data_IF_734288369980
#
_entry.id   IF_734288369980
#
_cell.length_a   1.000
_cell.length_b   1.000
_cell.length_c   1.000
_cell.angle_alpha   90.00
_cell.angle_beta   90.00
_cell.angle_gamma   90.00
#
_symmetry.space_group_name_H-M   'P 1'
#
loop_
_entity.id
_entity.type
_entity.pdbx_description
1 polymer ?
#
# COMPACT_ATOMS: atom_id res chain seq x y z
N UNK A 1 16.27 3.83 -28.43
CA UNK A 1 17.20 4.83 -27.39
C UNK A 1 16.41 4.74 -26.09
N UNK A 2 16.39 4.10 -24.95
CA UNK A 2 15.98 3.95 -23.63
C UNK A 2 16.07 5.24 -22.56
N UNK A 3 14.92 6.23 -22.84
CA UNK A 3 14.92 7.13 -22.19
C UNK A 3 14.44 6.44 -20.59
N UNK A 4 15.52 6.70 -19.58
CA UNK A 4 15.33 6.46 -18.73
C UNK A 4 15.36 7.39 -17.54
N UNK A 5 15.30 7.37 -16.18
CA UNK A 5 14.89 8.49 -15.39
C UNK A 5 15.98 9.36 -15.05
N UNK A 6 16.43 10.40 -15.56
CA UNK A 6 17.45 10.79 -14.84
C UNK A 6 17.85 10.68 -13.77
N UNK A 7 18.83 10.52 -12.86
CA UNK A 7 18.93 10.67 -12.05
C UNK A 7 20.43 11.51 -11.04
N UNK A 8 20.18 12.99 -10.69
CA UNK A 8 21.06 13.52 -10.89
C UNK A 8 21.21 13.77 -9.51
N UNK A 9 22.25 13.15 -8.44
CA UNK A 9 23.04 14.10 -7.72
C UNK A 9 24.36 14.67 -8.52
N UNK A 10 25.10 15.18 -7.72
CA UNK A 10 26.24 16.29 -8.32
C UNK A 10 27.12 15.04 -8.66
N UNK A 11 27.12 13.69 -7.77
CA UNK A 11 28.09 12.31 -8.25
C UNK A 11 26.90 11.53 -8.78
N UNK A 12 26.14 11.56 -9.37
CA UNK A 12 25.39 11.22 -10.43
C UNK A 12 24.57 9.80 -9.39
N UNK A 13 24.59 9.87 -8.55
CA UNK A 13 23.75 9.24 -7.27
C UNK A 13 22.19 9.57 -7.30
N UNK A 14 21.35 8.24 -7.01
CA UNK A 14 20.35 8.22 -6.19
C UNK A 14 19.91 9.78 -5.34
N UNK A 15 19.18 11.25 -6.12
CA UNK A 15 19.09 11.93 -4.78
C UNK A 15 18.16 11.29 -3.59
N UNK A 16 18.62 11.84 -2.37
CA UNK A 16 18.26 11.21 -1.12
C UNK A 16 16.94 12.18 -1.52
N UNK A 17 15.93 10.93 -0.66
CA UNK A 17 14.04 10.78 -0.13
C UNK A 17 14.12 12.25 0.44
N UNK A 18 14.02 13.02 0.59
CA UNK A 18 13.24 14.32 0.77
C UNK A 18 12.18 14.13 1.86
N UNK A 19 11.19 13.36 1.14
CA UNK A 19 9.92 13.10 1.91
C UNK A 19 10.03 11.91 2.68
N UNK A 20 10.11 12.01 4.17
CA UNK A 20 10.07 10.87 5.09
C UNK A 20 8.46 10.81 5.52
N UNK A 21 7.74 10.83 4.24
CA UNK A 21 6.14 10.04 4.92
C UNK A 21 5.86 8.59 5.65
N UNK A 22 6.13 8.73 6.80
CA UNK A 22 5.25 7.27 7.68
C UNK A 22 3.74 7.60 7.66
N UNK A 23 3.61 6.31 6.90
CA UNK A 23 1.67 6.03 7.14
C UNK A 23 2.09 4.98 8.13
N UNK A 24 0.60 5.85 9.22
CA UNK A 24 0.56 4.90 10.63
C UNK A 24 -0.49 3.19 9.97
N UNK A 25 -0.02 2.89 11.03
CA UNK A 25 -0.82 1.58 10.50
C UNK A 25 -2.22 1.18 11.05
N UNK A 26 -2.96 0.14 11.07
CA UNK A 26 -4.77 0.07 11.27
C UNK A 26 -4.54 0.46 12.17
N UNK A 27 -3.91 -0.32 13.47
CA UNK A 27 -4.22 -0.54 14.96
C UNK A 27 -4.04 1.05 15.51
N UNK A 28 -2.99 2.03 15.15
CA UNK A 28 -2.87 3.34 15.25
C UNK A 28 -3.78 4.31 15.08
N UNK A 29 -4.30 3.89 13.65
CA UNK A 29 -5.56 4.79 13.08
C UNK A 29 -6.69 4.52 13.91
N UNK A 30 -7.09 3.10 14.33
CA UNK A 30 -8.03 2.88 15.04
C UNK A 30 -8.13 3.33 16.73
N UNK A 31 -7.01 3.25 17.45
CA UNK A 31 -6.78 3.93 18.41
C UNK A 31 -7.19 5.67 18.15
N UNK A 32 -6.99 6.06 17.69
CA UNK A 32 -6.88 7.55 17.45
C UNK A 32 -8.34 8.16 17.21
N UNK A 33 -9.46 6.86 16.44
CA UNK A 33 -11.00 7.66 16.18
C UNK A 33 -11.23 6.93 17.63
N UNK A 34 -10.94 6.18 18.10
CA UNK A 34 -11.46 5.36 19.56
C UNK A 34 -11.53 6.73 20.55
N UNK A 35 -10.47 7.42 20.16
CA UNK A 35 -9.99 8.14 21.66
C UNK A 35 -10.63 9.19 21.10
N UNK A 36 -10.81 9.88 19.67
CA UNK A 36 -11.34 10.91 19.39
C UNK A 36 -12.71 11.32 19.77
N UNK A 37 -13.48 9.73 19.43
CA UNK A 37 -15.15 9.68 20.17
C UNK A 37 -15.28 10.07 21.56
N UNK A 38 -14.28 10.53 22.23
CA UNK A 38 -14.42 10.68 23.58
C UNK A 38 -14.19 11.84 24.30
N UNK A 39 -13.04 11.85 23.09
CA UNK A 39 -11.66 13.24 23.74
C UNK A 39 -12.29 14.65 22.60
N UNK A 40 -11.75 15.71 22.88
CA UNK A 40 -11.32 16.91 22.05
C UNK A 40 -10.50 16.82 21.10
N UNK A 41 -10.12 17.46 19.66
CA UNK A 41 -9.08 17.48 19.04
C UNK A 41 -7.94 17.81 19.80
N UNK A 42 -8.14 18.81 20.39
CA UNK A 42 -6.60 19.38 21.20
C UNK A 42 -5.85 18.08 21.76
N UNK A 43 -6.85 17.49 22.74
CA UNK A 43 -6.74 15.92 23.68
C UNK A 43 -5.95 15.31 22.30
N UNK A 44 -6.85 14.66 21.87
CA UNK A 44 -5.76 13.67 20.70
C UNK A 44 -5.15 13.95 19.71
N UNK A 45 -4.25 15.33 19.97
CA UNK A 45 -3.70 15.83 19.31
C UNK A 45 -2.29 15.67 20.12
N UNK A 46 -2.53 15.65 21.51
CA UNK A 46 -1.63 15.85 22.76
C UNK A 46 -1.01 14.70 22.80
N UNK A 47 -2.20 13.95 23.17
CA UNK A 47 -1.78 12.01 23.18
C UNK A 47 -0.94 11.42 21.94
N UNK A 48 -1.60 11.81 20.88
CA UNK A 48 -0.89 10.71 19.46
C UNK A 48 -0.15 11.02 18.90
N UNK A 49 -0.45 12.65 19.04
CA UNK A 49 0.83 13.36 17.94
C UNK A 49 1.77 14.67 18.83
N UNK A 50 2.34 14.10 20.01
CA UNK A 50 2.99 15.30 20.51
C UNK A 50 4.31 15.71 19.95
N UNK A 51 5.13 14.45 19.22
CA UNK A 51 6.50 14.65 18.98
C UNK A 51 6.07 15.51 17.26
N UNK A 52 4.47 16.05 17.01
CA UNK A 52 4.65 16.86 15.49
C UNK A 52 4.67 18.32 16.08
N UNK A 53 5.34 18.87 15.69
CA UNK A 53 5.51 20.83 15.46
C UNK A 53 5.09 21.63 14.64
N UNK A 54 5.31 22.86 14.28
CA UNK A 54 4.85 23.83 13.80
C UNK A 54 3.83 23.41 12.91
N UNK A 55 4.16 23.67 11.25
CA UNK A 55 3.77 23.41 9.95
C UNK A 55 3.35 21.83 10.07
N UNK A 56 3.42 20.52 10.51
CA UNK A 56 3.41 19.58 10.19
C UNK A 56 2.11 19.36 11.09
N UNK A 57 2.05 20.22 12.48
CA UNK A 57 1.04 19.58 13.35
C UNK A 57 -0.16 20.11 12.69
N UNK A 58 -0.25 21.42 11.88
CA UNK A 58 -1.43 22.07 11.12
C UNK A 58 -1.65 20.95 10.31
N UNK A 59 -0.90 20.92 9.26
CA UNK A 59 -0.66 19.71 8.18
C UNK A 59 -1.70 18.43 8.42
N UNK A 60 -0.91 17.93 9.79
CA UNK A 60 -1.87 16.76 10.23
C UNK A 60 -3.44 17.34 10.55
N UNK A 61 -3.71 18.78 11.54
CA UNK A 61 -4.89 19.18 12.36
C UNK A 61 -5.94 19.26 10.51
N UNK A 62 -5.64 19.75 9.89
CA UNK A 62 -6.17 20.14 8.60
C UNK A 62 -6.63 18.15 7.69
N UNK A 63 -5.43 17.61 7.60
CA UNK A 63 -5.62 16.51 7.18
C UNK A 63 -6.44 15.60 7.58
N UNK A 64 -5.89 15.40 9.17
CA UNK A 64 -6.97 14.23 9.98
C UNK A 64 -8.19 14.81 10.91
N UNK A 65 -8.34 16.37 11.49
CA UNK A 65 -9.27 16.81 11.48
C UNK A 65 -10.99 16.77 10.66
N UNK A 66 -10.20 17.02 9.29
CA UNK A 66 -11.77 17.06 8.47
C UNK A 66 -11.35 15.62 7.68
N UNK A 67 -10.94 14.34 8.32
CA UNK A 67 -11.46 13.35 7.96
C UNK A 67 -11.99 11.95 8.83
N UNK A 68 -13.58 12.69 9.03
CA UNK A 68 -14.23 11.83 9.10
C UNK A 68 -14.65 10.85 7.47
N UNK A 69 -13.90 11.51 6.82
CA UNK A 69 -14.02 10.69 5.52
C UNK A 69 -13.11 9.63 5.02
N UNK A 70 -11.76 9.77 5.63
CA UNK A 70 -10.65 9.04 4.89
C UNK A 70 -10.48 8.11 5.79
N UNK A 71 -10.57 7.41 7.57
CA UNK A 71 -10.49 6.64 8.18
C UNK A 71 -11.66 5.99 8.51
N UNK A 72 -12.69 5.19 7.81
CA UNK A 72 -14.02 4.94 8.32
C UNK A 72 -13.23 3.81 9.32
N UNK A 73 -14.26 4.26 10.40
CA UNK A 73 -14.36 3.64 11.83
C UNK A 73 -14.17 1.89 11.34
N UNK A 74 -15.40 1.69 11.07
CA UNK A 74 -15.60 0.09 10.78
C UNK A 74 -15.25 -0.42 9.86
N UNK A 75 -14.26 0.04 8.68
CA UNK A 75 -13.52 -0.71 7.58
C UNK A 75 -12.44 -1.09 8.83
N UNK A 76 -12.02 -0.25 9.80
CA UNK A 76 -10.36 -0.31 10.59
C UNK A 76 -11.11 -1.45 11.39
N UNK A 77 -12.02 -1.32 12.29
CA UNK A 77 -12.49 -2.23 12.83
C UNK A 77 -12.49 -3.59 12.21
N UNK A 78 -13.13 -3.63 11.20
CA UNK A 78 -13.23 -4.82 10.22
C UNK A 78 -11.20 -5.81 9.67
N UNK A 79 -10.30 -4.47 9.37
CA UNK A 79 -8.80 -5.18 9.13
C UNK A 79 -8.11 -4.90 10.72
N UNK A 80 -8.56 -4.90 12.18
CA UNK A 80 -8.05 -4.45 13.23
C UNK A 80 -8.44 -5.85 13.96
N UNK A 81 -9.27 -6.90 13.41
CA UNK A 81 -9.98 -8.60 14.06
C UNK A 81 -8.64 -8.96 13.81
N UNK A 82 -8.05 -9.16 12.84
CA UNK A 82 -6.55 -9.93 12.45
C UNK A 82 -5.21 -9.03 13.21
N UNK A 83 -4.19 -9.73 13.47
CA UNK A 83 -3.42 -9.22 14.28
C UNK A 83 -2.25 -9.00 13.08
N UNK A 84 -2.64 -9.47 11.93
CA UNK A 84 -1.31 -10.00 11.04
C UNK A 84 -1.81 -8.24 10.26
N UNK A 85 -3.31 -7.76 10.26
CA UNK A 85 -3.67 -6.73 9.32
C UNK A 85 -3.82 -5.68 9.70
N UNK A 86 -3.46 -6.05 11.77
CA UNK A 86 -3.79 -4.53 12.18
C UNK A 86 -2.35 -3.92 12.04
N UNK A 87 -1.38 -4.74 12.35
CA UNK A 87 0.21 -4.25 11.86
C UNK A 87 0.02 -3.32 10.46
N UNK A 88 -0.05 -3.93 9.75
CA UNK A 88 0.02 -3.45 8.11
C UNK A 88 -0.71 -1.92 7.95
N UNK A 89 -0.17 -0.79 7.32
CA UNK A 89 -0.04 0.28 7.20
C UNK A 89 -1.08 0.59 5.49
N UNK A 90 -1.23 -0.03 5.03
CA UNK A 90 -2.16 -0.36 4.00
C UNK A 90 -2.79 -1.94 3.53
N UNK A 91 -3.80 -2.01 2.95
CA UNK A 91 -4.11 -3.04 2.32
C UNK A 91 -4.85 -2.70 0.79
N UNK A 92 -4.12 -3.83 0.04
CA UNK A 92 -5.12 -3.46 -1.46
C UNK A 92 -6.19 -4.13 -1.33
N UNK A 93 -7.23 -3.77 -1.78
CA UNK A 93 -7.83 -4.66 -2.63
C UNK A 93 -7.99 -5.67 -3.64
N UNK A 94 -7.71 -6.76 -3.68
CA UNK A 94 -7.57 -7.40 -4.31
C UNK A 94 -8.02 -7.26 -6.31
N UNK A 95 -7.62 -7.31 -7.31
CA UNK A 95 -7.86 -6.85 -8.67
C UNK A 95 -7.55 -5.32 -8.88
N UNK A 96 -6.96 -4.89 -7.79
CA UNK A 96 -7.24 -2.80 -8.12
C UNK A 96 -5.77 -2.56 -8.79
N UNK A 97 -4.63 -3.59 -8.47
CA UNK A 97 -3.16 -2.98 -9.11
C UNK A 97 -2.78 -3.48 -9.91
N UNK A 98 -3.20 -4.72 -10.69
CA UNK A 98 -3.18 -5.99 -11.19
C UNK A 98 -3.42 -6.24 -12.66
N UNK A 99 -2.71 -6.21 -13.31
CA UNK A 99 -3.45 -6.69 -14.97
C UNK A 99 -3.96 -8.47 -14.36
N UNK A 100 -4.05 -8.69 -13.86
CA UNK A 100 -4.68 -9.92 -13.74
C UNK A 100 -5.53 -10.35 -13.20
N UNK A 101 -6.95 -10.76 -13.68
CA UNK A 101 -8.14 -11.11 -13.23
C UNK A 101 -7.93 -11.74 -11.47
N UNK A 102 -8.58 -11.66 -10.33
CA UNK A 102 -9.02 -11.76 -9.20
C UNK A 102 -8.37 -13.36 -9.06
N UNK A 103 -8.74 -13.92 -9.97
CA UNK A 103 -9.33 -15.55 -9.72
C UNK A 103 -7.61 -16.49 -10.23
N UNK A 104 -7.12 -15.47 -11.23
CA UNK A 104 -6.07 -16.12 -11.60
C UNK A 104 -4.94 -15.61 -10.58
N UNK A 105 -4.84 -14.63 -9.64
CA UNK A 105 -4.24 -14.48 -8.81
C UNK A 105 -3.91 -15.15 -7.81
N UNK A 106 -5.71 -16.02 -7.57
CA UNK A 106 -5.44 -16.84 -5.95
C UNK A 106 -4.76 -17.73 -6.85
N UNK A 107 -4.64 -18.41 -7.83
CA UNK A 107 -3.94 -20.08 -8.39
C UNK A 107 -2.39 -19.42 -8.47
N UNK A 108 -1.48 -18.12 -8.26
CA UNK A 108 -0.58 -17.63 -8.06
C UNK A 108 -0.21 -17.93 -6.35
N UNK A 109 -0.96 -17.57 -5.58
CA UNK A 109 -1.08 -17.64 -4.42
C UNK A 109 -0.87 -19.13 -4.03
N UNK A 110 -1.83 -19.19 -4.07
CA UNK A 110 -2.03 -21.03 -4.30
C UNK A 110 -0.94 -21.91 -4.54
N UNK A 111 -0.12 -21.67 -5.44
CA UNK A 111 1.45 -21.80 -6.18
C UNK A 111 2.61 -21.27 -5.40
N UNK A 112 2.45 -20.53 -5.20
CA UNK A 112 3.44 -19.59 -3.88
C UNK A 112 3.41 -20.98 -2.65
N UNK A 113 2.01 -20.39 -2.16
CA UNK A 113 2.23 -21.26 -1.09
C UNK A 113 2.45 -22.60 -0.60
N UNK A 114 2.03 -23.42 -1.76
CA UNK A 114 2.70 -24.89 -1.57
C UNK A 114 4.30 -24.58 -1.65
N UNK A 115 4.96 -23.69 -2.57
CA UNK A 115 6.61 -23.96 -2.22
C UNK A 115 7.00 -23.86 -0.53
N UNK A 116 6.14 -22.82 -0.55
CA UNK A 116 6.18 -21.98 1.23
C UNK A 116 6.44 -23.09 2.49
N UNK A 117 5.13 -24.06 1.69
CA UNK A 117 4.63 -25.27 2.55
C UNK A 117 5.63 -25.72 2.71
N UNK A 118 6.31 -26.49 2.08
CA UNK A 118 7.82 -27.62 1.63
C UNK A 118 9.39 -26.71 1.83
N UNK A 119 9.30 -25.29 2.49
CA UNK A 119 10.59 -24.87 2.83
C UNK A 119 11.08 -24.12 1.68
N UNK A 120 11.09 -23.79 0.60
CA UNK A 120 11.23 -23.35 -0.70
C UNK A 120 10.80 -22.20 -0.79
N UNK A 121 11.78 -20.85 -1.10
CA UNK A 121 11.33 -20.13 -1.72
C UNK A 121 11.34 -19.92 -3.14
N UNK A 122 10.13 -18.77 -3.58
CA UNK A 122 10.05 -18.51 -5.50
C UNK A 122 10.98 -17.60 -5.16
N UNK A 123 12.06 -17.77 -6.28
CA UNK A 123 12.86 -16.91 -6.88
C UNK A 123 12.06 -15.94 -7.84
N UNK A 124 12.09 -14.47 -8.21
CA UNK A 124 11.62 -13.90 -8.87
C UNK A 124 11.59 -14.24 -10.19
N UNK A 125 12.23 -14.76 -10.69
CA UNK A 125 12.34 -15.34 -12.19
C UNK A 125 11.20 -16.58 -11.79
N UNK A 126 11.09 -17.02 -11.32
CA UNK A 126 10.71 -18.21 -11.09
C UNK A 126 8.65 -17.71 -11.18
N UNK A 127 8.36 -16.76 -10.62
CA UNK A 127 7.33 -15.92 -10.37
C UNK A 127 6.99 -14.90 -11.64
N UNK A 128 8.15 -15.08 -12.23
CA UNK A 128 7.12 -14.00 -13.35
C UNK A 128 7.18 -15.16 -14.50
N UNK A 129 7.59 -16.20 -14.34
CA UNK A 129 7.76 -17.57 -15.92
C UNK A 129 6.53 -17.82 -15.48
N UNK A 130 5.81 -18.41 -13.94
CA UNK A 130 4.47 -19.00 -13.67
C UNK A 130 3.17 -17.81 -14.14
N UNK A 131 3.53 -16.24 -13.85
CA UNK A 131 2.86 -15.16 -13.77
C UNK A 131 2.55 -15.55 -15.58
N UNK A 132 3.29 -14.92 -16.38
CA UNK A 132 3.39 -15.48 -17.53
C UNK A 132 2.65 -16.47 -18.33
N UNK A 133 3.06 -17.67 -17.99
CA UNK A 133 2.14 -18.65 -18.80
C UNK A 133 0.62 -18.50 -17.79
N UNK A 134 0.00 -18.23 -16.90
CA UNK A 134 -0.60 -18.04 -16.51
C UNK A 134 -1.52 -17.21 -16.73
N UNK A 135 -1.26 -15.44 -17.26
CA UNK A 135 -1.56 -15.00 -18.18
C UNK A 135 -1.80 -15.32 -19.52
N UNK A 136 -1.45 -16.36 -20.35
CA UNK A 136 -1.34 -16.90 -21.67
C UNK A 136 -3.00 -17.92 -21.55
N UNK A 137 -2.63 -18.54 -20.46
CA UNK A 137 -3.88 -19.45 -20.43
C UNK A 137 -4.93 -18.86 -20.38
N UNK A 138 -5.30 -17.56 -19.74
CA UNK A 138 -6.34 -16.42 -19.05
C UNK A 138 -6.48 -15.74 -20.32
N UNK A 139 -5.92 -16.21 -22.01
CA UNK A 139 -5.96 -15.24 -22.93
C UNK A 139 -5.66 -13.81 -22.60
N UNK A 140 -4.75 -13.05 -21.98
CA UNK A 140 -4.82 -11.85 -22.00
C UNK A 140 -3.08 -11.81 -22.24
N UNK A 141 -3.11 -10.66 -23.29
CA UNK A 141 -1.99 -10.30 -24.04
C UNK A 141 -0.46 -9.66 -23.05
N UNK A 142 0.29 -10.89 -23.31
CA UNK A 142 1.52 -10.38 -22.89
C UNK A 142 2.20 -9.50 -23.03
N UNK A 143 2.00 -8.38 -23.37
CA UNK A 143 2.01 -6.86 -23.19
C UNK A 143 1.35 -6.12 -22.21
N UNK A 144 0.48 -6.37 -22.08
CA UNK A 144 -0.44 -5.71 -20.97
C UNK A 144 0.30 -6.07 -19.72
N UNK A 145 0.76 -7.48 -19.61
CA UNK A 145 1.04 -8.01 -18.23
C UNK A 145 2.35 -6.93 -17.93
N UNK A 146 3.42 -6.83 -19.03
CA UNK A 146 4.85 -5.85 -19.08
C UNK A 146 4.41 -5.11 -18.65
N UNK A 147 3.25 -3.89 -18.98
CA UNK A 147 3.61 -2.77 -18.96
C UNK A 147 2.91 -2.52 -18.06
N UNK A 148 2.12 -3.07 -17.17
CA UNK A 148 1.93 -2.68 -15.39
C UNK A 148 2.80 -3.00 -14.58
N UNK A 149 4.42 -3.79 -14.63
CA UNK A 149 5.78 -2.90 -14.41
C UNK A 149 5.85 -1.62 -13.74
N UNK A 150 5.66 -0.78 -15.07
CA UNK A 150 5.81 0.57 -14.94
C UNK A 150 4.84 1.50 -14.90
N UNK A 151 4.37 2.06 -13.66
CA UNK A 151 3.18 2.72 -13.11
C UNK A 151 1.95 3.35 -13.51
N UNK A 152 1.06 2.70 -12.94
CA UNK A 152 -0.57 2.69 -12.84
C UNK A 152 -0.22 4.04 -12.22
N UNK A 153 -0.28 5.16 -12.79
CA UNK A 153 -0.83 6.82 -12.30
C UNK A 153 -2.64 6.52 -12.37
N UNK A 154 -2.87 6.33 -11.18
CA UNK A 154 -4.57 6.75 -11.27
C UNK A 154 -4.97 8.11 -12.29
N UNK A 155 -6.07 7.72 -13.20
CA UNK A 155 -6.53 8.42 -14.02
C UNK A 155 -7.77 7.69 -13.69
N UNK A 156 -8.60 9.48 -12.78
CA UNK A 156 -10.04 8.50 -12.45
C UNK A 156 -10.53 9.13 -13.91
N UNK A 157 -11.75 8.63 -14.74
CA UNK A 157 -12.47 9.21 -15.62
C UNK A 157 -13.93 8.94 -14.40
N UNK A 158 -14.70 9.97 -15.04
CA UNK A 158 -16.03 10.90 -14.57
C UNK A 158 -16.86 10.31 -13.90
#
# INVERSE_FOLDING_TARGET
MTKGRQKHSKHGGRRARQYKRSAPTHQFRLDVVIYFETNSMASTFAKFFADLTGSQRQTKRTGSATSDTSWCKDKLLQLCTSPATAKQRKVHVAGTETTLPAGTEVHLVKWMNSYRAHGLSVSNLMMNRKALSVVRDAGVPARLFAQAGSKASCVATD
#
